data_IF_739753756758
#
_entry.id   IF_739753756758
#
_cell.length_a   1.000
_cell.length_b   1.000
_cell.length_c   1.000
_cell.angle_alpha   90.00
_cell.angle_beta   90.00
_cell.angle_gamma   90.00
#
_symmetry.space_group_name_H-M   'P 1'
#
loop_
_entity.id
_entity.type
_entity.pdbx_description
1 polymer ?
#
# COMPACT_ATOMS: atom_id res chain seq x y z
N UNK A 1 -51.04 -38.26 -3.85
CA UNK A 1 -50.13 -37.89 -3.98
C UNK A 1 -49.87 -39.53 -4.04
N UNK A 2 -49.96 -40.94 -3.21
CA UNK A 2 -49.73 -42.04 -3.54
C UNK A 2 -49.82 -42.87 -5.25
N UNK A 3 -50.74 -41.89 -5.74
CA UNK A 3 -51.05 -42.49 -6.91
C UNK A 3 -49.84 -41.93 -8.18
N UNK A 4 -49.52 -40.75 -8.37
CA UNK A 4 -48.79 -40.00 -9.38
C UNK A 4 -47.21 -40.46 -8.72
N UNK A 5 -46.75 -40.68 -7.40
CA UNK A 5 -45.32 -41.84 -6.94
C UNK A 5 -45.23 -43.28 -7.71
N UNK A 6 -45.93 -43.66 -7.90
CA UNK A 6 -46.02 -45.30 -8.78
C UNK A 6 -45.98 -45.26 -9.71
N UNK A 7 -46.22 -44.20 -10.63
CA UNK A 7 -46.47 -44.33 -12.19
C UNK A 7 -45.09 -43.50 -12.66
N UNK A 8 -44.81 -42.51 -11.96
CA UNK A 8 -43.63 -41.85 -12.25
C UNK A 8 -42.30 -41.81 -11.54
N UNK A 9 -41.74 -43.24 -10.85
CA UNK A 9 -41.07 -43.37 -10.15
C UNK A 9 -39.86 -42.95 -10.74
N UNK A 10 -39.37 -42.93 -12.11
CA UNK A 10 -38.12 -42.44 -12.64
C UNK A 10 -38.22 -40.97 -12.46
N UNK A 11 -38.81 -39.89 -12.76
CA UNK A 11 -39.02 -38.91 -12.86
C UNK A 11 -39.31 -37.91 -11.50
N UNK A 12 -39.53 -38.88 -9.80
CA UNK A 12 -39.40 -38.51 -8.97
C UNK A 12 -38.13 -39.04 -8.03
N UNK A 13 -36.99 -39.53 -8.66
CA UNK A 13 -35.78 -40.17 -8.60
C UNK A 13 -34.98 -38.89 -8.84
N UNK A 14 -35.41 -38.65 -10.34
CA UNK A 14 -34.49 -37.60 -10.92
C UNK A 14 -35.04 -36.00 -10.57
N UNK A 15 -36.29 -35.75 -9.96
CA UNK A 15 -36.37 -34.15 -9.10
C UNK A 15 -35.49 -34.55 -8.03
N UNK A 16 -35.43 -35.78 -7.28
CA UNK A 16 -34.69 -35.51 -6.00
C UNK A 16 -33.03 -35.37 -5.98
N UNK A 17 -32.64 -35.93 -7.31
CA UNK A 17 -31.23 -35.86 -7.70
C UNK A 17 -31.09 -34.42 -7.93
N UNK A 18 -31.59 -33.78 -8.57
CA UNK A 18 -32.08 -32.21 -9.14
C UNK A 18 -31.97 -31.76 -7.82
N UNK A 19 -32.71 -31.85 -6.40
CA UNK A 19 -33.02 -30.57 -5.36
C UNK A 19 -31.82 -30.81 -4.73
N UNK A 20 -30.42 -32.03 -5.12
CA UNK A 20 -29.43 -32.54 -4.15
C UNK A 20 -28.23 -31.58 -4.72
N UNK A 21 -28.82 -31.50 -6.43
CA UNK A 21 -26.96 -31.20 -7.17
C UNK A 21 -27.46 -29.21 -6.63
N UNK A 22 -28.47 -28.82 -6.98
CA UNK A 22 -28.96 -27.87 -6.20
C UNK A 22 -28.59 -27.03 -5.08
N UNK A 23 -28.74 -27.82 -3.95
CA UNK A 23 -28.27 -27.99 -2.32
C UNK A 23 -26.59 -27.97 -2.69
N UNK A 24 -26.39 -28.27 -3.45
CA UNK A 24 -24.89 -28.54 -3.53
C UNK A 24 -24.24 -26.85 -3.92
N UNK A 25 -25.12 -26.66 -5.11
CA UNK A 25 -24.51 -25.89 -5.72
C UNK A 25 -24.42 -24.19 -5.12
N UNK A 26 -25.85 -24.42 -4.18
CA UNK A 26 -26.00 -23.50 -3.28
C UNK A 26 -25.21 -22.96 -2.17
N UNK A 27 -24.72 -24.46 -1.47
CA UNK A 27 -23.45 -24.68 -0.41
C UNK A 27 -22.24 -23.91 -1.13
N UNK A 28 -22.07 -24.29 -2.14
CA UNK A 28 -20.65 -23.59 -2.36
C UNK A 28 -20.94 -22.51 -2.73
N UNK A 29 -21.88 -22.13 -3.71
CA UNK A 29 -22.48 -20.52 -3.63
C UNK A 29 -22.19 -20.05 -2.56
N UNK A 30 -22.88 -20.08 -1.38
CA UNK A 30 -22.94 -19.35 0.03
C UNK A 30 -21.65 -19.31 0.18
N UNK A 31 -20.75 -20.49 0.85
CA UNK A 31 -19.44 -20.12 0.54
C UNK A 31 -18.58 -19.18 -0.23
N UNK A 32 -18.86 -18.92 -1.30
CA UNK A 32 -18.25 -18.08 -2.12
C UNK A 32 -18.85 -16.40 -1.86
N UNK A 33 -19.92 -16.09 -1.18
CA UNK A 33 -20.75 -15.04 -1.28
C UNK A 33 -20.55 -14.76 -0.02
N UNK A 34 -20.14 -15.76 1.26
CA UNK A 34 -20.11 -15.13 2.42
C UNK A 34 -18.55 -14.95 2.64
N UNK A 35 -18.17 -14.95 2.13
CA UNK A 35 -16.27 -14.34 2.62
C UNK A 35 -16.42 -13.47 3.02
N UNK A 36 -15.78 -13.75 4.31
CA UNK A 36 -16.23 -12.63 5.07
C UNK A 36 -15.00 -11.68 5.34
N UNK A 37 -14.52 -10.84 4.36
CA UNK A 37 -13.48 -9.83 4.39
C UNK A 37 -14.07 -8.58 4.12
N UNK A 38 -14.32 -8.40 5.78
CA UNK A 38 -14.44 -7.06 6.21
C UNK A 38 -13.60 -5.89 6.04
N UNK A 39 -12.07 -6.12 5.54
CA UNK A 39 -11.00 -5.58 5.56
C UNK A 39 -10.93 -4.69 4.01
N UNK A 40 -11.24 -3.79 3.85
CA UNK A 40 -10.26 -2.78 2.69
C UNK A 40 -9.17 -3.18 2.05
N UNK A 41 -8.66 -3.86 2.65
CA UNK A 41 -6.77 -4.27 2.04
C UNK A 41 -6.78 -5.41 2.06
N UNK A 42 -8.08 -6.22 2.47
CA UNK A 42 -7.76 -7.82 2.29
C UNK A 42 -6.84 -8.52 3.31
N UNK A 43 -6.12 -10.01 2.90
CA UNK A 43 -4.90 -10.07 3.41
C UNK A 43 -3.43 -9.56 3.27
N UNK A 44 -4.10 -8.22 2.56
CA UNK A 44 -2.29 -7.20 2.27
C UNK A 44 -2.04 -6.90 3.54
N UNK A 45 -2.79 -6.87 4.51
CA UNK A 45 -2.05 -6.63 6.35
C UNK A 45 -1.35 -7.73 6.93
N UNK A 46 -1.82 -9.06 6.36
CA UNK A 46 -1.24 -10.10 7.15
C UNK A 46 0.03 -9.88 7.92
N UNK A 47 0.46 -10.03 8.92
CA UNK A 47 1.73 -9.93 9.60
C UNK A 47 2.12 -8.47 9.96
N UNK A 48 0.94 -7.70 9.54
CA UNK A 48 2.06 -6.16 10.00
C UNK A 48 1.98 -6.30 11.42
N UNK A 49 1.23 -7.05 12.36
CA UNK A 49 1.27 -6.97 13.83
C UNK A 49 2.92 -7.00 14.31
N UNK A 50 3.71 -7.96 13.44
CA UNK A 50 5.29 -8.47 13.47
C UNK A 50 5.94 -7.55 13.21
N UNK A 51 5.82 -6.35 12.14
CA UNK A 51 6.42 -5.60 11.30
C UNK A 51 6.20 -4.12 11.72
N UNK A 52 5.71 -4.44 13.01
CA UNK A 52 5.42 -2.57 13.75
C UNK A 52 6.63 -1.55 13.98
N UNK A 53 6.42 -0.29 13.27
CA UNK A 53 7.56 -0.01 13.08
C UNK A 53 7.70 1.11 14.67
N UNK A 54 8.04 1.32 15.27
CA UNK A 54 8.23 1.74 17.15
C UNK A 54 8.10 3.25 16.87
N UNK A 55 7.43 4.14 17.36
CA UNK A 55 7.42 5.89 17.37
C UNK A 55 8.81 6.63 17.91
N UNK A 56 9.73 5.67 18.40
CA UNK A 56 10.78 5.87 18.56
C UNK A 56 11.70 5.85 17.52
N UNK A 57 11.59 5.28 16.62
CA UNK A 57 12.21 4.71 14.91
C UNK A 57 11.66 5.82 14.25
N UNK A 58 10.70 6.64 14.11
CA UNK A 58 10.06 7.53 13.36
C UNK A 58 10.43 8.63 13.45
N UNK A 59 10.16 8.86 15.01
CA UNK A 59 11.61 10.25 15.91
C UNK A 59 12.58 10.38 15.20
N UNK A 60 13.70 9.21 15.26
CA UNK A 60 15.46 9.20 15.38
C UNK A 60 15.18 9.44 13.75
N UNK A 61 14.23 8.84 13.10
CA UNK A 61 14.42 8.50 11.62
C UNK A 61 14.40 10.03 10.87
N UNK A 62 13.63 10.83 11.82
CA UNK A 62 13.23 12.47 11.44
C UNK A 62 14.44 13.14 11.52
N UNK A 63 14.99 12.96 13.21
CA UNK A 63 16.01 13.99 13.47
C UNK A 63 17.35 13.68 12.64
N UNK A 64 17.72 12.55 12.22
CA UNK A 64 18.47 12.10 11.34
C UNK A 64 18.57 13.39 9.94
N UNK A 65 17.01 12.91 9.32
CA UNK A 65 17.37 13.99 8.32
C UNK A 65 17.60 15.14 8.35
N UNK A 66 17.25 16.09 9.87
CA UNK A 66 17.48 17.47 10.63
C UNK A 66 18.74 17.69 10.74
N UNK A 67 19.42 16.71 11.05
CA UNK A 67 21.02 17.05 11.25
C UNK A 67 21.52 17.46 9.74
N UNK A 68 20.72 17.04 8.58
CA UNK A 68 21.21 17.91 7.38
C UNK A 68 21.03 19.77 7.06
N UNK A 69 21.97 20.65 6.81
CA UNK A 69 21.74 22.23 6.93
C UNK A 69 20.61 22.37 6.05
N UNK A 70 20.13 21.78 5.20
CA UNK A 70 19.00 22.21 4.12
C UNK A 70 17.70 21.28 4.32
N UNK A 71 17.35 21.00 5.20
CA UNK A 71 16.03 20.32 5.54
C UNK A 71 15.44 20.78 6.20
N UNK A 72 14.26 21.57 5.75
CA UNK A 72 13.09 22.57 6.42
C UNK A 72 12.30 21.80 7.51
N UNK A 73 11.93 20.42 7.21
CA UNK A 73 11.19 19.54 7.28
C UNK A 73 10.91 17.76 6.98
N UNK A 74 10.90 17.42 7.65
CA UNK A 74 10.14 15.71 7.73
C UNK A 74 9.04 15.27 8.66
N UNK A 75 8.62 14.74 7.42
CA UNK A 75 6.93 13.82 7.71
C UNK A 75 6.92 12.39 7.92
N UNK A 76 6.96 11.70 8.54
CA UNK A 76 6.16 10.44 8.79
C UNK A 76 5.53 9.51 8.40
N UNK A 77 4.64 9.19 8.08
CA UNK A 77 3.77 8.42 8.33
C UNK A 77 3.47 6.46 7.79
N UNK A 78 2.73 5.95 8.21
CA UNK A 78 2.56 4.70 7.20
C UNK A 78 0.86 4.09 7.05
N UNK A 79 0.72 4.05 6.10
CA UNK A 79 -0.92 3.42 6.01
C UNK A 79 -0.77 2.06 5.37
N UNK A 80 -1.24 1.15 6.01
CA UNK A 80 -1.09 0.02 5.55
C UNK A 80 0.05 -0.70 5.61
N UNK A 81 0.73 -1.04 4.46
CA UNK A 81 2.23 -1.71 4.20
C UNK A 81 2.87 -0.43 3.25
N UNK A 82 2.49 0.48 3.02
CA UNK A 82 3.22 2.13 2.99
C UNK A 82 3.68 2.94 3.99
N UNK A 83 5.09 3.03 4.10
CA UNK A 83 5.66 3.82 4.78
C UNK A 83 5.82 5.33 3.89
N UNK A 84 5.52 6.15 4.16
CA UNK A 84 5.81 7.68 3.34
C UNK A 84 6.33 8.57 4.44
N UNK A 85 7.11 9.12 3.54
CA UNK A 85 8.19 10.19 3.71
C UNK A 85 8.06 11.36 2.99
N UNK A 86 7.52 12.17 4.06
CA UNK A 86 7.27 14.01 2.86
C UNK A 86 8.77 14.57 3.62
N UNK A 87 9.61 15.09 2.20
CA UNK A 87 10.65 15.95 2.99
C UNK A 87 10.59 17.42 2.47
N UNK A 88 10.53 17.87 3.06
CA UNK A 88 11.02 19.65 2.42
C UNK A 88 11.82 20.37 2.53
N UNK A 89 12.82 20.07 1.63
CA UNK A 89 14.37 20.82 1.26
C UNK A 89 14.46 23.06 1.42
N UNK A 90 15.68 23.01 1.68
CA UNK A 90 15.49 24.56 1.30
C UNK A 90 15.82 24.70 0.11
N UNK A 91 15.91 26.22 -0.56
CA UNK A 91 16.08 26.56 -1.91
C UNK A 91 17.52 26.49 -2.47
N UNK A 92 18.36 26.05 -1.64
CA UNK A 92 19.95 25.59 -2.00
C UNK A 92 20.14 24.44 -2.29
N UNK A 93 19.15 23.39 -1.89
CA UNK A 93 19.37 21.97 -2.42
C UNK A 93 19.47 22.16 -3.57
N UNK A 94 20.38 21.16 -4.19
CA UNK A 94 20.37 20.41 -6.04
C UNK A 94 19.74 19.14 -5.81
N UNK A 95 19.17 18.96 -6.83
CA UNK A 95 18.03 17.43 -7.15
C UNK A 95 18.85 16.87 -6.81
N UNK A 96 20.53 16.53 -7.05
CA UNK A 96 21.57 15.39 -7.05
C UNK A 96 21.45 15.10 -5.27
N UNK A 97 21.93 16.40 -4.69
CA UNK A 97 22.19 16.04 -3.20
C UNK A 97 21.03 15.51 -2.67
N UNK A 98 19.55 16.19 -3.07
CA UNK A 98 18.61 15.43 -2.40
C UNK A 98 18.19 14.60 -2.45
N UNK A 99 18.95 13.49 -4.12
CA UNK A 99 18.60 12.23 -4.32
C UNK A 99 19.30 11.47 -3.33
N UNK A 100 20.47 11.90 -2.88
CA UNK A 100 22.01 10.97 -2.47
C UNK A 100 21.17 10.68 -0.96
N UNK A 101 20.55 12.18 -0.09
CA UNK A 101 20.02 12.33 1.10
C UNK A 101 19.16 10.92 1.32
N UNK A 102 18.26 10.97 0.47
CA UNK A 102 16.76 10.37 0.51
C UNK A 102 17.86 8.93 0.02
N UNK A 103 18.44 8.66 -0.71
CA UNK A 103 19.53 6.92 -0.79
C UNK A 103 20.11 7.00 0.56
N UNK A 104 20.80 7.51 0.98
CA UNK A 104 21.69 7.40 2.41
C UNK A 104 20.49 6.99 3.40
N UNK A 105 19.45 7.40 3.20
CA UNK A 105 18.48 7.18 4.68
C UNK A 105 18.04 5.96 4.47
N UNK A 106 17.80 5.23 3.25
CA UNK A 106 17.48 3.70 2.90
C UNK A 106 17.93 2.76 3.88
N UNK A 107 19.38 2.74 4.41
CA UNK A 107 20.39 2.55 5.63
C UNK A 107 19.98 2.23 6.55
N UNK A 108 19.25 3.58 7.28
CA UNK A 108 18.26 3.59 8.46
C UNK A 108 17.61 2.53 8.64
N UNK A 109 16.74 1.97 7.57
CA UNK A 109 15.61 0.89 7.79
C UNK A 109 16.30 -0.35 7.89
N UNK A 110 15.70 -1.01 8.96
CA UNK A 110 15.84 -2.65 8.96
C UNK A 110 15.72 -3.68 7.56
N UNK A 111 16.47 -5.01 7.27
CA UNK A 111 15.76 -5.90 6.61
C UNK A 111 14.67 -5.95 6.77
N UNK A 112 14.23 -6.38 7.36
CA UNK A 112 12.58 -6.59 8.04
C UNK A 112 11.74 -6.03 7.91
N UNK A 113 12.07 -4.80 7.55
CA UNK A 113 11.18 -3.71 7.77
C UNK A 113 10.94 -3.00 6.25
N UNK A 114 12.10 -3.43 5.45
CA UNK A 114 12.71 -3.05 3.93
C UNK A 114 11.63 -4.38 3.04
N UNK A 115 11.57 -5.39 3.93
CA UNK A 115 11.15 -6.47 2.92
C UNK A 115 9.68 -7.20 3.42
N UNK A 116 8.94 -6.08 4.07
CA UNK A 116 7.29 -5.78 4.38
C UNK A 116 6.63 -4.88 3.96
N UNK A 117 7.54 -3.42 3.95
CA UNK A 117 7.11 -2.44 3.39
C UNK A 117 7.27 -1.78 2.13
N UNK A 118 6.55 -0.82 1.47
CA UNK A 118 6.66 -0.12 0.45
C UNK A 118 7.28 1.10 0.58
N UNK A 119 7.96 1.95 0.09
CA UNK A 119 8.85 3.23 0.78
C UNK A 119 8.41 4.25 -0.17
N UNK A 120 7.91 5.41 0.24
CA UNK A 120 7.42 6.35 -0.94
C UNK A 120 8.18 7.58 -0.40
N UNK A 121 8.69 8.48 -0.92
CA UNK A 121 9.49 9.68 -0.61
C UNK A 121 8.83 10.83 -1.75
N UNK A 122 8.07 11.59 -0.78
CA UNK A 122 7.63 12.92 -1.84
C UNK A 122 8.86 14.00 -1.36
N UNK A 123 9.46 14.55 -2.28
CA UNK A 123 10.22 15.25 -1.87
C UNK A 123 10.26 16.96 -2.55
N UNK A 124 10.29 17.77 -1.98
CA UNK A 124 9.56 18.94 -2.23
C UNK A 124 10.97 20.15 -2.16
N UNK A 125 11.62 20.95 -2.57
CA UNK A 125 12.09 22.05 -2.43
C UNK A 125 11.41 23.41 -3.19
N UNK A 126 11.92 24.41 -3.37
CA UNK A 126 11.00 25.82 -3.42
C UNK A 126 11.47 25.55 -5.48
N UNK A 127 12.55 24.83 -5.85
CA UNK A 127 12.77 24.74 -7.25
C UNK A 127 12.48 23.47 -7.58
N UNK A 128 12.30 22.32 -7.30
CA UNK A 128 11.89 21.02 -7.70
C UNK A 128 10.51 20.21 -6.88
N UNK A 129 9.75 19.38 -7.45
CA UNK A 129 9.39 18.33 -6.45
C UNK A 129 9.74 17.27 -7.31
N UNK A 130 10.03 16.19 -6.67
CA UNK A 130 10.48 14.59 -7.54
C UNK A 130 9.75 13.73 -6.25
N UNK A 131 9.20 12.38 -6.69
CA UNK A 131 8.64 11.31 -5.95
C UNK A 131 9.92 10.21 -6.13
N UNK A 132 9.86 9.60 -5.27
CA UNK A 132 10.50 8.24 -5.59
C UNK A 132 10.00 7.21 -4.64
N UNK A 133 10.14 6.04 -5.03
CA UNK A 133 9.48 4.30 -4.61
C UNK A 133 10.47 3.51 -4.59
N UNK A 134 10.35 2.76 -3.27
CA UNK A 134 10.99 1.52 -3.81
C UNK A 134 10.25 0.68 -2.78
N UNK A 135 9.57 0.03 -4.03
CA UNK A 135 8.66 -1.21 -3.66
C UNK A 135 9.80 -2.32 -2.95
N UNK A 136 9.33 -3.34 -2.02
CA UNK A 136 9.82 -3.91 -0.80
C UNK A 136 10.40 -5.15 -1.67
N UNK A 137 10.08 -5.48 -2.74
CA UNK A 137 10.40 -6.36 -3.74
C UNK A 137 11.86 -6.23 -4.82
N UNK A 138 11.76 -4.84 -4.64
CA UNK A 138 12.81 -4.09 -5.53
C UNK A 138 13.77 -4.11 -5.39
N UNK A 139 15.42 -4.10 -5.55
CA UNK A 139 16.07 -3.49 -5.10
C UNK A 139 17.21 -2.51 -5.16
N UNK A 140 16.08 -1.18 -5.89
CA UNK A 140 16.71 0.35 -6.47
C UNK A 140 15.26 0.98 -6.24
N UNK A 141 15.86 1.95 -5.56
CA UNK A 141 14.98 3.40 -5.64
C UNK A 141 14.12 3.56 -7.34
N UNK A 142 13.14 3.85 -7.89
CA UNK A 142 12.48 4.68 -8.37
C UNK A 142 11.90 5.72 -8.35
N UNK A 143 12.73 6.71 -9.19
CA UNK A 143 12.32 8.11 -9.34
C UNK A 143 11.09 8.02 -10.68
N UNK A 144 10.37 9.10 -10.05
CA UNK A 144 9.29 9.95 -10.79
C UNK A 144 10.30 11.30 -12.40
N UNK A 145 9.84 11.33 -13.69
CA UNK A 145 10.28 11.95 -14.05
C UNK A 145 9.85 13.70 -13.07
N UNK A 146 11.13 14.59 -13.10
CA UNK A 146 11.08 15.46 -12.46
C UNK A 146 9.79 16.88 -13.10
N UNK A 147 9.30 17.21 -12.16
CA UNK A 147 8.53 18.32 -12.56
C UNK A 147 8.98 19.34 -12.14
N UNK A 148 9.47 20.07 -12.82
CA UNK A 148 9.53 21.81 -12.39
C UNK A 148 8.25 22.66 -11.86
N UNK A 149 8.81 23.14 -10.55
CA UNK A 149 7.49 24.16 -10.27
C UNK A 149 7.38 25.38 -11.17
N UNK A 150 6.03 25.73 -12.09
CA UNK A 150 6.44 26.63 -12.42
C UNK A 150 5.92 27.91 -11.44
N UNK A 151 6.55 29.02 -11.36
CA UNK A 151 6.16 30.10 -10.15
C UNK A 151 4.89 30.33 -11.10
N UNK A 152 4.08 30.52 -10.24
CA UNK A 152 2.23 31.34 -10.90
C UNK A 152 2.85 32.70 -10.85
N UNK A 153 2.98 33.06 -12.41
CA UNK A 153 2.71 34.38 -12.52
C UNK A 153 1.30 34.61 -12.24
N UNK A 154 1.20 35.20 -11.00
CA UNK A 154 0.09 36.82 -10.83
C UNK A 154 0.10 37.25 -11.52
N UNK A 155 -0.28 37.64 -13.24
CA UNK A 155 -0.69 38.05 -14.02
C UNK A 155 -2.07 39.00 -13.85
N UNK A 156 -1.91 39.70 -12.93
CA UNK A 156 -3.13 40.83 -12.87
C UNK A 156 -3.60 40.85 -14.12
N UNK A 157 -5.01 41.28 -14.45
CA UNK A 157 -5.61 41.79 -15.43
C UNK A 157 -6.99 41.88 -15.28
#
# INVERSE_FOLDING_TARGET
>A
MKKLWKNNRVVFVLVIILIICFIAICSVALTFFYSKDTNEYGNRLDGIEKHQISSEFKSSYKEKFLESENVKSVDFNIKGRIIYVEIKFDENITLDNAKKLVENSMSLFDEDTLSYYDVQFIIQSDNFTIMASKNSAAENISWNNNTPIEEDTDEEK
#
